data_IF_769045140104
#
_entry.id   IF_769045140104
#
_cell.length_a   1.000
_cell.length_b   1.000
_cell.length_c   1.000
_cell.angle_alpha   90.00
_cell.angle_beta   90.00
_cell.angle_gamma   90.00
#
_symmetry.space_group_name_H-M   'P 1'
#
loop_
_entity.id
_entity.type
_entity.pdbx_description
1 polymer ?
#
# COMPACT_ATOMS: atom_id res chain seq x y z
N UNK A 1 -6.19 0.57 26.08
CA UNK A 1 -5.55 -0.59 24.42
C UNK A 1 -7.09 -0.74 23.83
N UNK A 2 -7.87 -1.48 24.34
CA UNK A 2 -9.24 -2.17 23.84
C UNK A 2 -10.05 -0.68 22.89
N UNK A 3 -9.55 0.26 23.52
CA UNK A 3 -10.86 1.30 23.22
C UNK A 3 -10.53 2.33 21.48
N UNK A 4 -9.35 2.26 21.08
CA UNK A 4 -8.79 2.47 20.47
C UNK A 4 -9.02 2.31 19.16
N UNK A 5 -9.47 0.89 18.62
CA UNK A 5 -9.86 -0.57 17.97
C UNK A 5 -11.19 -0.01 17.72
N UNK A 6 -12.11 0.48 18.05
CA UNK A 6 -13.21 1.06 17.81
C UNK A 6 -13.26 2.27 17.56
N UNK A 7 -12.69 3.35 17.54
CA UNK A 7 -12.51 4.63 17.44
C UNK A 7 -12.37 4.94 16.15
N UNK A 8 -10.79 3.90 15.16
CA UNK A 8 -10.64 4.00 14.01
C UNK A 8 -11.29 3.58 13.04
N UNK A 9 -12.02 2.58 12.88
CA UNK A 9 -13.32 2.63 11.79
C UNK A 9 -14.61 3.44 11.60
N UNK A 10 -14.72 3.93 13.02
CA UNK A 10 -15.75 4.98 13.05
C UNK A 10 -15.30 6.42 12.68
N UNK A 11 -14.07 6.60 12.90
CA UNK A 11 -13.71 7.67 12.16
C UNK A 11 -13.25 7.68 10.37
N UNK A 12 -13.16 6.47 10.46
CA UNK A 12 -12.97 5.93 8.95
C UNK A 12 -14.18 6.26 8.15
N UNK A 13 -15.47 6.15 8.72
CA UNK A 13 -16.66 6.04 8.80
C UNK A 13 -17.19 7.42 8.30
N UNK A 14 -16.76 7.98 9.50
CA UNK A 14 -17.29 9.60 9.57
C UNK A 14 -16.87 10.11 8.46
N UNK A 15 -15.32 10.00 8.22
CA UNK A 15 -14.72 10.84 7.33
C UNK A 15 -15.37 10.64 5.86
N UNK A 16 -16.12 9.49 5.62
CA UNK A 16 -16.65 8.87 3.87
C UNK A 16 -18.15 9.50 4.14
N UNK A 17 -18.41 9.63 5.47
CA UNK A 17 -20.16 9.88 5.50
C UNK A 17 -20.04 11.46 5.27
N UNK A 18 -18.82 12.29 5.81
CA UNK A 18 -18.68 13.76 5.54
C UNK A 18 -18.78 13.66 4.37
N UNK A 19 -17.76 13.06 3.40
CA UNK A 19 -17.52 13.73 2.07
C UNK A 19 -18.63 13.23 1.18
N UNK A 20 -19.89 12.18 1.80
CA UNK A 20 -20.55 11.78 0.53
C UNK A 20 -21.68 12.93 1.30
N UNK A 21 -21.91 13.31 2.15
CA UNK A 21 -23.08 14.18 2.81
C UNK A 21 -22.41 15.51 1.67
N UNK A 22 -21.50 16.25 1.59
CA UNK A 22 -20.98 17.55 0.82
C UNK A 22 -20.73 17.02 -0.37
N UNK A 23 -21.02 16.15 -0.62
CA UNK A 23 -20.80 15.90 -2.59
C UNK A 23 -21.85 15.52 -3.22
N UNK A 24 -23.28 16.06 -2.62
CA UNK A 24 -24.43 16.04 -3.56
C UNK A 24 -24.99 14.44 -3.92
N UNK A 25 -24.88 13.55 -2.83
CA UNK A 25 -25.53 12.05 -3.58
C UNK A 25 -26.24 11.79 -4.53
N UNK A 26 -27.45 12.65 -5.31
CA UNK A 26 -27.93 12.54 -6.67
C UNK A 26 -26.80 12.55 -7.70
N UNK A 27 -25.90 13.69 -7.65
CA UNK A 27 -25.38 14.01 -8.78
C UNK A 27 -23.92 13.32 -8.83
N UNK A 28 -23.61 12.79 -7.44
CA UNK A 28 -22.71 11.06 -7.85
C UNK A 28 -23.24 10.01 -8.54
N UNK A 29 -24.20 10.07 -7.96
CA UNK A 29 -24.95 8.62 -9.15
C UNK A 29 -25.42 9.02 -10.24
N UNK A 30 -25.84 10.19 -10.95
CA UNK A 30 -25.63 10.45 -12.45
C UNK A 30 -24.44 10.61 -13.18
N UNK A 31 -23.72 11.03 -12.49
CA UNK A 31 -21.75 10.45 -12.76
C UNK A 31 -22.08 9.46 -13.47
N UNK A 32 -21.69 8.43 -12.49
CA UNK A 32 -21.34 7.26 -12.00
C UNK A 32 -22.64 6.19 -13.12
N UNK A 33 -23.58 6.92 -13.53
CA UNK A 33 -24.59 5.75 -14.43
C UNK A 33 -24.30 6.65 -15.80
N UNK A 34 -23.54 7.48 -15.97
CA UNK A 34 -22.84 7.78 -17.42
C UNK A 34 -21.57 7.08 -17.61
N UNK A 35 -20.87 6.35 -16.67
CA UNK A 35 -19.93 5.80 -17.18
C UNK A 35 -19.01 4.93 -18.60
N UNK A 36 -18.34 4.92 -18.43
CA UNK A 36 -17.66 4.35 -20.04
C UNK A 36 -16.59 3.40 -19.47
N UNK A 37 -17.82 2.04 -19.84
CA UNK A 37 -17.32 1.00 -19.92
C UNK A 37 -16.04 -0.04 -20.25
N UNK A 38 -15.95 0.79 -21.45
CA UNK A 38 -14.75 0.57 -22.33
C UNK A 38 -13.53 1.22 -21.76
N UNK A 39 -13.36 2.06 -21.20
CA UNK A 39 -12.17 2.74 -20.28
C UNK A 39 -12.20 2.16 -19.03
N UNK A 40 -13.46 1.63 -18.20
CA UNK A 40 -13.06 0.63 -17.19
C UNK A 40 -12.60 -1.04 -17.54
N UNK A 41 -12.68 -1.54 -18.33
CA UNK A 41 -12.03 -2.72 -19.13
C UNK A 41 -10.46 -2.49 -19.25
N UNK A 42 -10.40 -1.42 -19.59
CA UNK A 42 -8.77 -1.32 -20.09
C UNK A 42 -8.19 -1.20 -18.53
N UNK A 43 -8.81 -0.55 -17.58
CA UNK A 43 -8.46 0.03 -16.08
C UNK A 43 -8.50 -1.87 -15.55
N UNK A 44 -9.38 -2.54 -16.01
CA UNK A 44 -9.24 -3.57 -15.05
C UNK A 44 -7.76 -4.66 -15.67
N UNK A 45 -8.09 -4.53 -17.26
CA UNK A 45 -6.69 -4.99 -17.54
C UNK A 45 -5.46 -4.62 -16.69
N UNK A 46 -5.35 -3.44 -16.73
CA UNK A 46 -4.13 -2.23 -16.45
C UNK A 46 -3.88 -3.01 -14.66
N UNK A 47 -5.28 -3.27 -13.66
CA UNK A 47 -5.45 -3.96 -12.52
C UNK A 47 -4.63 -5.29 -12.22
N UNK A 48 -5.20 -6.11 -13.03
CA UNK A 48 -4.60 -7.37 -13.42
C UNK A 48 -2.95 -7.18 -13.56
N UNK A 49 -2.40 -6.69 -14.16
CA UNK A 49 -1.04 -6.53 -14.82
C UNK A 49 -0.31 -5.99 -13.30
N UNK A 50 -1.28 -4.85 -12.82
CA UNK A 50 -0.13 -4.83 -11.37
C UNK A 50 -0.18 -6.04 -10.55
N UNK A 51 -1.02 -6.58 -10.31
CA UNK A 51 -1.23 -7.01 -9.68
C UNK A 51 -0.59 -8.69 -9.80
N UNK A 52 -0.23 -8.80 -10.84
CA UNK A 52 0.69 -9.94 -11.06
C UNK A 52 2.10 -9.49 -11.15
N UNK A 53 2.55 -7.99 -11.34
CA UNK A 53 3.87 -7.31 -10.95
C UNK A 53 4.32 -7.45 -9.24
N UNK A 54 3.48 -7.19 -8.62
CA UNK A 54 3.33 -7.46 -7.38
C UNK A 54 3.63 -8.74 -6.74
N UNK A 55 3.28 -10.17 -7.50
CA UNK A 55 3.63 -11.53 -7.41
C UNK A 55 5.11 -11.54 -7.90
N UNK A 56 5.46 -10.97 -9.18
CA UNK A 56 7.05 -10.94 -9.67
C UNK A 56 7.87 -10.30 -8.47
N UNK A 57 7.33 -9.24 -8.02
CA UNK A 57 8.41 -8.55 -7.05
C UNK A 57 8.34 -9.38 -5.87
N UNK A 58 7.49 -9.94 -5.36
CA UNK A 58 7.80 -10.95 -4.40
C UNK A 58 8.76 -12.21 -4.47
N UNK A 59 8.36 -12.39 -5.51
CA UNK A 59 9.28 -13.46 -6.20
C UNK A 59 10.62 -13.23 -6.41
N UNK A 60 10.60 -12.19 -6.94
CA UNK A 60 12.43 -11.80 -6.84
C UNK A 60 13.27 -11.84 -5.43
N UNK A 61 12.23 -11.08 -4.40
CA UNK A 61 12.66 -11.80 -3.27
C UNK A 61 12.97 -12.49 -2.68
N UNK A 62 12.29 -13.54 -2.80
CA UNK A 62 12.23 -15.40 -2.42
C UNK A 62 13.38 -15.62 -3.46
N UNK A 63 13.68 -15.28 -4.28
CA UNK A 63 14.82 -15.69 -5.36
C UNK A 63 15.89 -15.35 -4.83
N UNK A 64 16.16 -14.06 -4.32
CA UNK A 64 17.62 -13.61 -3.80
C UNK A 64 17.68 -13.55 -2.59
N UNK A 65 16.69 -14.42 -1.55
CA UNK A 65 17.12 -15.29 -0.58
C UNK A 65 17.36 -16.47 -0.42
N UNK A 66 17.50 -17.51 -1.73
CA UNK A 66 17.78 -18.80 -1.99
C UNK A 66 16.58 -19.63 -1.68
N UNK A 67 15.41 -19.21 -1.86
CA UNK A 67 13.70 -19.92 -1.09
C UNK A 67 13.39 -20.17 -2.78
N UNK A 68 13.83 -21.43 -3.51
CA UNK A 68 12.77 -21.89 -4.58
C UNK A 68 10.95 -21.65 -4.13
N UNK A 69 10.59 -20.86 -5.11
CA UNK A 69 9.30 -20.85 -4.89
C UNK A 69 8.66 -20.88 -6.75
N UNK A 70 7.37 -21.35 -6.50
CA UNK A 70 6.48 -21.15 -7.25
C UNK A 70 5.68 -20.26 -7.72
N UNK A 71 4.94 -19.88 -8.96
CA UNK A 71 3.71 -19.03 -9.12
C UNK A 71 2.75 -18.75 -7.83
N UNK A 72 2.16 -20.57 -8.36
CA UNK A 72 1.13 -20.66 -7.19
C UNK A 72 1.78 -20.05 -5.86
N UNK A 73 2.80 -21.03 -4.69
CA UNK A 73 3.26 -20.75 -3.33
C UNK A 73 3.30 -19.18 -3.40
N UNK A 74 3.85 -18.04 -4.25
CA UNK A 74 3.61 -16.64 -4.34
C UNK A 74 2.57 -16.06 -4.27
N UNK A 75 1.72 -16.15 -5.14
CA UNK A 75 0.25 -15.74 -5.27
C UNK A 75 -0.59 -16.30 -3.61
N UNK A 76 -0.27 -17.50 -3.46
CA UNK A 76 -0.85 -18.35 -1.98
C UNK A 76 -0.47 -17.65 -0.74
N UNK A 77 0.68 -17.29 -0.77
CA UNK A 77 1.30 -16.25 0.32
C UNK A 77 0.81 -14.91 0.53
N UNK A 78 0.75 -13.92 -0.82
CA UNK A 78 0.80 -12.61 -1.04
C UNK A 78 -0.56 -12.54 -1.15
N UNK A 79 -1.39 -12.86 -1.84
CA UNK A 79 -2.99 -12.09 -1.94
C UNK A 79 -4.03 -12.32 -0.70
N UNK A 80 -3.33 -13.71 0.37
CA UNK A 80 -4.09 -13.57 1.36
C UNK A 80 -3.62 -12.35 2.54
N UNK A 81 -2.40 -12.15 2.49
CA UNK A 81 -1.89 -11.32 3.11
C UNK A 81 -2.61 -9.80 3.12
N UNK A 82 -2.52 -9.47 1.33
CA UNK A 82 -2.57 -7.94 0.76
C UNK A 82 -4.21 -7.94 1.41
N UNK A 83 -4.83 -9.04 1.18
CA UNK A 83 -6.40 -9.04 2.02
C UNK A 83 -6.30 -8.59 3.18
N UNK A 84 -5.80 -9.40 4.40
CA UNK A 84 -5.75 -9.08 5.78
C UNK A 84 -4.44 -7.41 6.23
N UNK A 85 -4.15 -7.39 5.36
CA UNK A 85 -3.01 -6.12 5.17
C UNK A 85 -4.01 -4.85 5.45
N UNK A 86 -5.09 -4.91 4.36
CA UNK A 86 -6.09 -3.76 4.18
C UNK A 86 -7.01 -3.43 5.37
N UNK A 87 -7.13 -4.34 6.39
CA UNK A 87 -7.83 -4.34 7.64
C UNK A 87 -7.36 -3.70 8.77
N UNK A 88 -5.59 -3.44 8.64
CA UNK A 88 -4.91 -2.77 9.48
C UNK A 88 -4.05 -1.74 9.46
N UNK A 89 -4.19 -0.54 10.55
CA UNK A 89 -3.38 -0.03 10.49
C UNK A 89 -1.95 0.61 9.90
N UNK A 90 -2.00 1.87 8.63
CA UNK A 90 -0.78 1.46 7.92
C UNK A 90 -0.19 0.10 6.92
N UNK A 91 -0.95 -0.61 6.95
CA UNK A 91 -0.87 -2.35 6.44
C UNK A 91 -0.17 -3.06 7.15
N UNK A 92 0.27 -3.25 8.72
CA UNK A 92 1.32 -3.64 9.25
C UNK A 92 0.94 -4.86 9.26
N UNK A 93 0.07 -5.78 8.58
CA UNK A 93 -0.69 -7.06 8.37
C UNK A 93 0.26 -7.57 7.33
N UNK A 94 0.49 -6.60 6.52
CA UNK A 94 1.35 -7.81 4.91
C UNK A 94 2.84 -8.57 5.61
N UNK A 95 3.47 -8.56 6.46
CA UNK A 95 4.38 -9.75 6.91
C UNK A 95 3.95 -10.69 7.29
N UNK A 96 2.01 -10.94 7.37
CA UNK A 96 1.62 -12.23 7.59
C UNK A 96 2.08 -13.39 5.87
N UNK A 97 2.18 -12.70 5.33
CA UNK A 97 2.52 -13.14 3.62
C UNK A 97 3.61 -14.22 3.93
N UNK A 98 4.94 -13.96 5.16
CA UNK A 98 6.00 -14.81 5.64
C UNK A 98 5.22 -15.56 6.39
N UNK A 99 3.97 -15.74 7.18
CA UNK A 99 3.67 -16.96 7.58
C UNK A 99 2.73 -17.58 6.97
N UNK A 100 2.18 -17.37 6.09
CA UNK A 100 1.75 -18.35 4.65
C UNK A 100 3.01 -19.02 4.11
N UNK A 101 3.75 -18.72 4.00
CA UNK A 101 5.14 -18.92 3.12
C UNK A 101 6.19 -20.10 4.05
N UNK A 102 5.97 -19.61 5.58
CA UNK A 102 6.42 -20.53 6.26
C UNK A 102 5.71 -22.19 6.70
N UNK A 103 4.26 -21.83 6.38
CA UNK A 103 2.68 -22.86 6.65
C UNK A 103 3.14 -24.10 5.23
N UNK A 104 3.32 -22.89 4.54
CA UNK A 104 3.58 -23.95 2.70
C UNK A 104 4.92 -24.82 2.80
N UNK A 105 6.23 -23.81 3.01
CA UNK A 105 7.65 -24.65 2.93
C UNK A 105 8.67 -24.66 4.06
N UNK A 106 8.28 -24.46 5.48
CA UNK A 106 8.82 -24.72 6.34
C UNK A 106 10.19 -23.55 6.61
N UNK A 107 9.76 -21.91 5.64
CA UNK A 107 10.92 -21.14 5.82
C UNK A 107 10.48 -20.43 6.81
N UNK A 108 12.02 -19.74 7.90
CA UNK A 108 11.45 -18.89 8.51
C UNK A 108 11.23 -17.84 8.41
N UNK A 109 10.03 -17.14 9.30
CA UNK A 109 9.54 -15.52 8.84
C UNK A 109 10.60 -14.69 9.16
N UNK A 110 11.71 -15.28 10.09
CA UNK A 110 12.51 -14.20 10.46
C UNK A 110 13.46 -13.44 9.28
N UNK A 111 13.79 -14.70 8.11
CA UNK A 111 13.86 -14.28 6.91
C UNK A 111 13.47 -13.76 5.93
N UNK A 112 12.30 -13.94 6.18
CA UNK A 112 11.89 -13.41 5.08
C UNK A 112 10.69 -12.08 5.05
N UNK A 113 10.62 -11.47 6.15
CA UNK A 113 9.89 -10.17 6.76
C UNK A 113 11.15 -9.14 6.60
N UNK A 114 12.01 -9.21 6.73
CA UNK A 114 13.11 -8.03 6.08
C UNK A 114 12.67 -7.42 4.71
N UNK A 115 12.44 -8.66 3.64
CA UNK A 115 12.08 -8.28 2.31
C UNK A 115 11.16 -7.36 2.44
N UNK A 116 9.93 -7.78 2.76
CA UNK A 116 8.52 -7.29 3.09
C UNK A 116 9.03 -5.30 3.56
N UNK A 117 9.68 -5.75 4.47
CA UNK A 117 10.21 -3.77 4.92
C UNK A 117 11.02 -3.25 3.85
N UNK A 118 11.75 -3.58 3.68
CA UNK A 118 12.20 -3.27 1.76
C UNK A 118 11.34 -2.68 0.90
N UNK A 119 10.25 -3.91 0.56
CA UNK A 119 9.33 -3.26 -0.31
C UNK A 119 8.70 -2.16 -0.05
N UNK A 120 8.00 -2.11 1.22
CA UNK A 120 7.11 -0.86 2.01
C UNK A 120 7.90 0.45 1.74
N UNK A 121 9.63 0.22 2.20
CA UNK A 121 10.24 1.39 2.15
C UNK A 121 10.42 2.15 0.40
N UNK A 122 10.66 0.86 -0.44
CA UNK A 122 10.35 1.11 -2.02
C UNK A 122 8.96 1.50 -2.76
N UNK A 123 7.97 1.14 -1.83
CA UNK A 123 6.70 1.77 -2.06
C UNK A 123 6.11 3.41 -1.61
N UNK A 124 6.81 3.18 -0.48
CA UNK A 124 6.79 4.87 -0.01
C UNK A 124 7.74 5.43 -0.69
N UNK A 125 8.86 5.56 -0.79
CA UNK A 125 9.92 6.02 -2.09
C UNK A 125 9.25 6.56 -3.47
N UNK A 126 8.49 5.67 -4.03
CA UNK A 126 7.95 5.74 -4.85
C UNK A 126 6.59 6.46 -5.23
N UNK A 127 5.30 6.50 -3.87
CA UNK A 127 4.76 7.69 -3.74
C UNK A 127 5.28 8.78 -3.77
N UNK A 128 6.25 9.20 -2.65
CA UNK A 128 7.12 10.42 -3.12
C UNK A 128 6.84 10.93 -3.89
N UNK A 129 7.95 10.45 -5.15
CA UNK A 129 8.83 10.34 -5.80
C UNK A 129 7.47 11.11 -6.66
N UNK A 130 5.90 10.42 -6.47
CA UNK A 130 4.94 10.75 -7.66
C UNK A 130 4.38 11.92 -6.93
N UNK A 131 4.26 11.93 -5.56
CA UNK A 131 3.48 13.02 -4.58
C UNK A 131 4.12 13.96 -5.11
N UNK A 132 5.44 14.27 -5.05
CA UNK A 132 6.44 15.84 -5.03
C UNK A 132 5.76 16.54 -6.48
N UNK A 133 5.18 15.82 -7.28
CA UNK A 133 4.92 16.43 -8.22
C UNK A 133 3.65 17.49 -8.28
N UNK A 134 3.02 17.37 -7.54
CA UNK A 134 2.01 18.14 -7.16
C UNK A 134 2.43 19.73 -6.39
N UNK A 135 3.56 19.48 -5.77
CA UNK A 135 4.35 20.60 -5.50
C UNK A 135 4.57 22.04 -6.21
N UNK A 136 4.94 21.59 -7.59
CA UNK A 136 4.75 22.44 -8.83
C UNK A 136 3.35 22.63 -9.03
N UNK A 137 2.22 22.03 -9.25
CA UNK A 137 1.27 22.25 -9.36
C UNK A 137 0.30 23.58 -8.71
N UNK A 138 0.46 23.19 -7.12
CA UNK A 138 0.20 24.32 -6.32
C UNK A 138 1.19 25.41 -5.61
N UNK A 139 0.66 26.60 -4.87
CA UNK A 139 1.68 27.24 -4.33
C UNK A 139 1.30 26.70 -2.85
N UNK A 140 1.43 25.52 -2.89
CA UNK A 140 0.98 25.08 -1.37
C UNK A 140 2.54 25.39 -0.47
N UNK A 141 2.54 26.24 -0.04
CA UNK A 141 4.06 26.38 0.59
C UNK A 141 4.22 25.75 1.73
N UNK A 142 3.48 25.20 2.18
CA UNK A 142 3.44 24.08 3.96
C UNK A 142 3.36 22.89 3.38
N UNK A 143 2.52 22.77 2.43
CA UNK A 143 2.75 20.63 1.92
C UNK A 143 3.72 20.45 1.40
N UNK A 144 4.77 21.21 0.98
CA UNK A 144 5.89 21.20 0.76
C UNK A 144 6.90 19.93 1.34
N UNK A 145 7.08 21.13 2.47
CA UNK A 145 7.79 20.78 3.73
C UNK A 145 7.12 19.47 4.40
N UNK A 146 5.55 19.13 4.16
CA UNK A 146 5.59 17.41 4.95
C UNK A 146 6.17 16.45 3.60
N UNK A 147 6.32 16.93 2.25
CA UNK A 147 6.82 16.33 1.49
C UNK A 147 8.09 15.79 1.59
N UNK A 148 8.65 16.89 1.80
CA UNK A 148 10.33 16.45 2.21
C UNK A 148 10.50 16.55 3.27
N UNK A 149 10.02 16.63 4.38
CA UNK A 149 9.97 15.42 5.90
C UNK A 149 10.36 14.63 5.71
N UNK A 150 8.38 13.89 5.20
CA UNK A 150 8.55 12.11 4.79
C UNK A 150 9.63 11.52 3.55
N UNK A 151 10.58 12.90 2.59
CA UNK A 151 11.36 11.89 1.86
C UNK A 151 12.70 11.69 3.10
N UNK A 152 12.81 12.56 3.34
CA UNK A 152 13.95 12.59 4.14
C UNK A 152 14.06 11.38 6.03
N UNK A 153 12.62 11.58 6.14
CA UNK A 153 12.30 10.36 7.30
C UNK A 153 12.88 9.14 6.34
N UNK A 154 11.67 8.96 5.58
CA UNK A 154 12.12 7.63 4.85
C UNK A 154 13.30 7.11 4.31
N UNK A 155 14.11 8.22 3.95
CA UNK A 155 15.52 7.90 3.44
C UNK A 155 16.61 7.35 4.30
N UNK A 156 16.34 8.54 6.04
CA UNK A 156 16.76 8.05 6.89
C UNK A 156 16.22 6.91 8.07
N UNK A 157 15.06 6.10 8.00
CA UNK A 157 15.00 4.93 7.96
C UNK A 157 15.50 3.91 7.39
N UNK A 158 15.28 4.18 6.17
CA UNK A 158 16.24 3.52 5.00
C UNK A 158 17.64 2.97 5.12
N UNK A 159 18.57 3.82 5.29
CA UNK A 159 20.00 4.15 5.76
C UNK A 159 19.68 3.29 7.05
N UNK A 160 19.46 4.03 8.12
CA UNK A 160 19.35 3.64 9.43
C UNK A 160 19.31 2.01 9.57
N UNK A 161 18.46 1.39 8.67
CA UNK A 161 17.91 -0.02 8.55
C UNK A 161 19.01 -1.15 7.97
N UNK A 162 19.87 -0.25 6.76
CA UNK A 162 20.68 -0.69 5.99
C UNK A 162 21.83 -0.50 6.60
N UNK A 163 22.28 0.31 7.41
CA UNK A 163 24.00 0.42 8.16
C UNK A 163 23.69 -0.16 9.33
N UNK A 164 22.76 0.08 10.29
CA UNK A 164 22.58 0.02 11.75
C UNK A 164 22.14 -1.73 11.94
N UNK A 165 22.83 -2.53 12.65
CA UNK A 165 21.85 -4.00 13.21
C UNK A 165 21.65 -4.11 14.42
N UNK A 166 21.65 -2.91 15.36
CA UNK A 166 20.95 -2.19 16.31
C UNK A 166 19.61 -1.84 16.07
N UNK A 167 19.35 -0.93 15.23
CA UNK A 167 17.90 -0.43 14.86
C UNK A 167 17.22 -1.33 13.94
N UNK A 168 17.64 -2.38 13.35
CA UNK A 168 16.99 -3.32 13.12
C UNK A 168 16.35 -4.09 13.49
N UNK A 169 17.53 -4.50 14.72
CA UNK A 169 17.09 -5.47 15.47
C UNK A 169 16.28 -4.55 16.74
N UNK A 170 15.88 -4.03 17.18
CA UNK A 170 14.66 -2.59 17.57
C UNK A 170 13.50 -2.69 16.73
N UNK A 171 13.48 -2.26 15.55
CA UNK A 171 12.24 -2.52 14.64
C UNK A 171 11.58 -3.69 15.01
N UNK A 172 12.79 -4.53 14.92
CA UNK A 172 12.18 -6.04 14.55
C UNK A 172 11.52 -6.26 16.32
N UNK A 173 12.00 -5.86 17.42
CA UNK A 173 12.00 -6.14 18.45
C UNK A 173 10.29 -5.12 18.89
N UNK A 174 10.11 -4.45 18.40
CA UNK A 174 8.89 -3.81 18.18
C UNK A 174 7.77 -4.34 17.35
N UNK A 175 8.43 -4.50 16.31
CA UNK A 175 7.04 -5.53 15.13
C UNK A 175 6.93 -7.01 16.01
N UNK A 176 8.23 -7.85 17.01
CA UNK A 176 7.92 -8.84 17.63
C UNK A 176 6.62 -8.52 18.75
N UNK A 177 6.85 -7.24 19.34
CA UNK A 177 6.09 -6.96 20.40
C UNK A 177 4.46 -6.86 19.56
N UNK A 178 3.96 -6.31 18.90
CA UNK A 178 3.13 -6.19 18.12
C UNK A 178 2.36 -7.64 17.84
N UNK A 179 3.03 -8.76 17.20
CA UNK A 179 2.56 -9.83 16.67
C UNK A 179 3.00 -10.95 18.12
N UNK A 180 3.39 -10.67 19.55
CA UNK A 180 3.74 -11.66 20.14
C UNK A 180 2.40 -12.07 21.33
N UNK A 181 0.95 -11.42 20.79
CA UNK A 181 -0.07 -12.14 20.92
C UNK A 181 -0.34 -13.52 21.32
N UNK A 182 0.45 -14.21 20.43
CA UNK A 182 0.48 -15.62 20.19
C UNK A 182 1.18 -16.60 21.22
N UNK A 183 0.71 -17.10 22.21
CA UNK A 183 1.71 -18.16 22.89
C UNK A 183 2.98 -19.07 22.67
N UNK A 184 2.63 -19.54 21.59
CA UNK A 184 3.70 -20.31 20.72
C UNK A 184 5.47 -19.10 20.65
N UNK A 185 4.79 -17.99 20.73
CA UNK A 185 6.43 -16.88 20.66
C UNK A 185 6.78 -16.73 21.93
N UNK A 186 6.89 -17.47 23.23
CA UNK A 186 7.64 -17.74 24.49
C UNK A 186 9.15 -18.78 24.37
N UNK A 187 9.10 -19.17 23.25
CA UNK A 187 10.03 -20.26 22.46
C UNK A 187 11.35 -19.03 22.01
N UNK A 188 10.59 -17.97 21.47
CA UNK A 188 11.53 -17.46 20.76
C UNK A 188 12.22 -16.58 21.60
N UNK A 189 12.25 -16.33 22.90
CA UNK A 189 13.31 -15.86 23.85
C UNK A 189 14.38 -15.95 23.57
N UNK A 190 14.54 -17.72 23.79
CA UNK A 190 15.14 -18.39 23.80
C UNK A 190 16.67 -18.71 22.59
N UNK A 191 16.21 -18.26 21.37
CA UNK A 191 16.64 -18.36 20.24
C UNK A 191 16.74 -16.49 19.62
N UNK A 192 16.81 -15.49 20.63
CA UNK A 192 17.03 -14.86 20.40
C UNK A 192 18.23 -14.32 18.88
N UNK A 193 19.19 -14.77 19.04
CA UNK A 193 20.64 -14.32 18.58
C UNK A 193 20.48 -15.03 17.14
N UNK A 194 20.00 -16.02 17.26
CA UNK A 194 19.36 -16.80 15.86
C UNK A 194 18.71 -16.13 15.15
N UNK A 195 17.39 -16.03 15.83
CA UNK A 195 16.10 -14.69 15.07
C UNK A 195 16.95 -14.06 14.96
N UNK A 196 17.67 -13.13 15.16
CA UNK A 196 18.05 -11.35 14.74
C UNK A 196 19.12 -12.18 13.38
N UNK A 197 20.03 -12.46 13.88
CA UNK A 197 20.98 -13.09 12.38
C UNK A 197 20.31 -13.87 11.39
N UNK A 198 19.83 -14.29 11.55
CA UNK A 198 18.23 -14.46 10.01
C UNK A 198 17.99 -13.11 9.80
N UNK A 199 17.13 -12.54 10.76
CA UNK A 199 16.85 -11.12 10.41
C UNK A 199 17.43 -10.47 9.36
N UNK A 200 18.68 -10.54 9.86
CA UNK A 200 19.82 -9.37 9.07
C UNK A 200 20.48 -10.26 7.98
N UNK A 201 20.52 -11.35 7.84
CA UNK A 201 20.79 -11.90 6.58
C UNK A 201 19.44 -11.80 5.56
N UNK A 202 18.30 -11.62 5.95
CA UNK A 202 17.29 -11.40 4.86
C UNK A 202 17.00 -9.89 4.12
N UNK A 203 18.00 -8.28 5.06
CA UNK A 203 18.25 -7.51 4.34
C UNK A 203 19.43 -7.23 3.30
N UNK A 204 20.24 -8.30 3.50
CA UNK A 204 21.01 -8.62 2.19
C UNK A 204 20.77 -8.84 0.72
N UNK A 205 19.85 -7.77 0.58
CA UNK A 205 19.38 -7.90 -0.95
C UNK A 205 20.91 -7.20 -1.82
N UNK A 206 20.76 -8.05 -2.97
CA UNK A 206 21.80 -7.43 -4.03
C UNK A 206 21.51 -6.19 -4.71
N UNK A 207 22.06 -5.27 -4.65
CA UNK A 207 21.99 -3.75 -5.49
C UNK A 207 21.28 -4.18 -6.53
N UNK A 208 21.40 -4.80 -7.37
CA UNK A 208 20.64 -4.89 -9.21
C UNK A 208 19.34 -5.55 -8.52
N UNK A 209 18.72 -6.17 -7.66
CA UNK A 209 17.55 -6.46 -7.14
C UNK A 209 16.84 -5.52 -6.27
N UNK A 210 17.94 -4.83 -6.08
CA UNK A 210 17.20 -3.70 -5.36
C UNK A 210 16.65 -2.60 -6.29
N UNK A 211 17.18 -2.11 -7.33
CA UNK A 211 17.14 -1.38 -8.18
C UNK A 211 15.87 -1.84 -9.37
N UNK A 212 15.76 -3.40 -9.51
CA UNK A 212 14.58 -4.17 -10.30
C UNK A 212 13.09 -3.79 -9.48
N UNK A 213 13.21 -3.96 -8.10
CA UNK A 213 12.32 -3.84 -6.58
C UNK A 213 11.85 -2.68 -7.25
N UNK A 214 12.28 -1.36 -6.98
CA UNK A 214 12.11 -0.11 -7.20
C UNK A 214 11.78 0.41 -8.26
N UNK A 215 12.20 -0.67 -9.01
CA UNK A 215 11.35 0.19 -10.42
C UNK A 215 10.26 -0.78 -11.14
N UNK A 216 9.97 -1.53 -10.13
CA UNK A 216 8.64 -2.13 -10.35
C UNK A 216 7.61 -1.88 -9.36
N UNK A 217 7.83 -1.18 -8.08
CA UNK A 217 7.22 -0.67 -6.89
C UNK A 217 6.64 0.60 -7.61
N UNK A 218 7.31 1.46 -8.72
CA UNK A 218 7.29 2.84 -9.54
C UNK A 218 6.33 2.18 -10.43
N UNK A 219 6.03 1.52 -11.02
CA UNK A 219 5.82 1.09 -12.61
C UNK A 219 4.02 0.69 -11.78
N UNK A 220 4.14 -0.29 -10.67
CA UNK A 220 2.86 -0.64 -9.39
C UNK A 220 2.24 1.14 -9.47
N UNK A 221 2.71 1.91 -8.59
CA UNK A 221 1.66 2.90 -8.51
C UNK A 221 1.50 3.94 -9.71
N UNK A 222 2.62 3.62 -10.51
CA UNK A 222 1.91 4.65 -11.88
C UNK A 222 1.18 3.46 -12.56
N UNK A 223 0.77 2.78 -12.80
CA UNK A 223 -0.32 1.63 -13.00
C UNK A 223 -1.57 2.25 -12.04
N UNK A 224 -1.94 1.92 -11.07
CA UNK A 224 -2.74 2.54 -10.34
C UNK A 224 -3.44 4.28 -10.21
N UNK A 225 -2.21 5.11 -10.57
CA UNK A 225 -2.61 6.40 -11.35
C UNK A 225 -3.38 6.24 -12.72
N UNK A 226 -2.57 5.48 -13.15
CA UNK A 226 -3.26 5.45 -14.55
C UNK A 226 -4.99 5.06 -14.38
N UNK A 227 -5.02 3.89 -13.63
CA UNK A 227 -6.21 3.31 -13.27
C UNK A 227 -7.36 4.43 -12.57
N UNK A 228 -7.00 5.62 -11.75
CA UNK A 228 -7.94 6.32 -11.54
C UNK A 228 -8.04 7.60 -12.47
N UNK A 229 -6.63 7.96 -13.32
CA UNK A 229 -6.70 8.56 -14.29
C UNK A 229 -8.02 8.40 -15.32
N UNK A 230 -8.20 6.97 -15.62
CA UNK A 230 -8.87 5.96 -16.52
C UNK A 230 -10.47 6.08 -15.94
N UNK A 231 -10.44 6.31 -14.93
CA UNK A 231 -11.76 6.01 -13.92
C UNK A 231 -12.29 7.54 -14.24
N UNK A 232 -11.76 8.78 -14.26
CA UNK A 232 -12.40 9.90 -14.18
C UNK A 232 -12.61 10.39 -15.46
N UNK A 233 -11.55 9.79 -17.02
CA UNK A 233 -11.74 10.00 -17.66
C UNK A 233 -13.32 9.11 -18.45
N UNK A 234 -13.63 8.10 -17.51
CA UNK A 234 -15.20 7.45 -18.10
C UNK A 234 -15.97 8.02 -17.52
N UNK A 235 -15.69 9.14 -16.84
CA UNK A 235 -17.51 9.81 -16.46
C UNK A 235 -17.38 10.89 -16.68
N UNK A 236 -16.35 11.69 -18.01
CA UNK A 236 -16.29 12.60 -18.68
C UNK A 236 -15.38 13.60 -18.31
N UNK A 237 -14.28 13.21 -17.00
CA UNK A 237 -13.84 14.19 -16.40
C UNK A 237 -12.00 14.23 -17.09
N UNK A 238 -12.08 15.13 -18.09
CA UNK A 238 -10.28 15.52 -18.85
C UNK A 238 -9.22 16.30 -17.44
N UNK A 239 -8.70 15.47 -17.15
CA UNK A 239 -7.58 15.87 -16.34
C UNK A 239 -6.22 15.40 -16.59
N UNK A 240 -5.11 15.46 -16.55
CA UNK A 240 -3.86 15.63 -16.65
C UNK A 240 -3.56 14.04 -16.20
N UNK A 241 -3.11 12.94 -16.74
CA UNK A 241 -2.88 12.01 -15.92
C UNK A 241 -1.54 12.04 -14.64
N UNK A 242 -1.02 13.31 -15.23
CA UNK A 242 0.57 13.54 -14.20
C UNK A 242 -0.32 14.40 -12.90
N UNK A 243 -1.02 14.94 -13.33
CA UNK A 243 -2.15 16.02 -11.93
C UNK A 243 -2.25 14.69 -11.16
N UNK A 244 -3.49 13.69 -11.52
CA UNK A 244 -4.17 12.34 -10.80
C UNK A 244 -3.40 11.96 -10.29
N UNK A 245 -2.41 10.96 -10.84
CA UNK A 245 -1.25 10.45 -10.49
C UNK A 245 -0.71 10.83 -9.15
N UNK A 246 -0.20 12.28 -9.31
CA UNK A 246 0.40 12.96 -8.18
C UNK A 246 -0.74 13.39 -7.16
N UNK A 247 -1.61 13.44 -7.34
CA UNK A 247 -2.35 13.90 -6.41
C UNK A 247 -2.88 12.29 -5.44
N UNK A 248 -3.26 11.10 -5.90
CA UNK A 248 -3.55 10.17 -6.15
C UNK A 248 -2.16 9.76 -4.50
N UNK A 249 -0.73 9.92 -5.25
CA UNK A 249 -0.16 9.39 -4.70
C UNK A 249 0.23 10.14 -3.49
N UNK A 250 -0.04 11.29 -3.55
CA UNK A 250 0.05 12.12 -2.33
C UNK A 250 -1.23 11.77 -0.93
N UNK A 251 -2.26 11.50 -1.72
CA UNK A 251 -3.31 11.30 -0.68
C UNK A 251 -3.26 9.53 -0.35
N UNK A 252 -2.88 8.79 -0.54
CA UNK A 252 -2.26 7.58 -0.05
C UNK A 252 -1.00 7.74 0.83
N UNK A 253 -0.18 8.53 0.86
CA UNK A 253 0.84 9.03 1.89
C UNK A 253 -0.24 9.93 2.87
N UNK A 254 -0.98 10.75 2.44
CA UNK A 254 -1.76 11.10 3.57
C UNK A 254 -2.16 9.52 4.60
N UNK A 255 -3.31 8.98 4.09
CA UNK A 255 -3.82 7.78 4.24
C UNK A 255 -2.56 6.44 5.02
N UNK A 256 -1.58 6.94 4.76
CA UNK A 256 -1.02 6.25 6.07
C UNK A 256 -0.30 6.59 6.91
N UNK A 257 -0.51 8.16 6.73
CA UNK A 257 0.05 8.82 7.99
C UNK A 257 -0.90 9.34 9.48
N UNK A 258 -2.14 8.99 8.82
CA UNK A 258 -3.45 8.72 9.68
C UNK A 258 -3.99 7.05 10.36
N UNK A 259 -2.86 6.44 9.83
CA UNK A 259 -2.79 5.24 10.42
C UNK A 259 -4.37 4.24 10.53
N UNK A 260 -5.04 4.85 9.42
CA UNK A 260 -6.32 4.21 9.25
C UNK A 260 -6.57 3.07 8.62
N UNK A 261 -7.32 2.30 8.70
CA UNK A 261 -7.31 0.61 8.50
C UNK A 261 -7.60 0.77 6.58
N UNK A 262 -6.72 0.49 5.73
CA UNK A 262 -6.58 0.40 4.58
C UNK A 262 -6.59 1.85 3.59
N UNK A 263 -6.56 3.24 4.92
CA UNK A 263 -6.50 4.55 4.45
C UNK A 263 -7.94 5.03 3.65
N UNK A 264 -8.49 4.02 4.56
CA UNK A 264 -10.35 4.13 4.07
C UNK A 264 -10.83 5.34 5.20
N UNK A 265 -11.16 6.39 4.07
CA UNK A 265 -11.75 7.72 4.57
C UNK A 265 -10.39 8.44 4.52
N UNK A 266 -9.68 8.77 5.36
CA UNK A 266 -8.84 9.82 4.86
C UNK A 266 -8.34 9.89 3.21
N UNK A 267 -7.69 8.72 2.47
CA UNK A 267 -6.85 9.16 1.04
C UNK A 267 -8.27 9.39 0.36
N UNK A 268 -9.76 9.31 0.19
CA UNK A 268 -10.49 9.58 -0.38
C UNK A 268 -10.67 11.12 -0.11
N UNK A 269 -10.92 11.42 0.99
CA UNK A 269 -11.19 12.86 1.93
C UNK A 269 -9.82 13.75 1.58
N UNK A 270 -8.45 13.33 1.44
CA UNK A 270 -7.22 14.40 0.93
C UNK A 270 -7.73 14.39 -0.64
N UNK A 271 -8.13 13.23 -1.09
CA UNK A 271 -8.03 13.42 -2.67
C UNK A 271 -9.19 14.46 -3.57
N UNK A 272 -10.78 14.58 -2.49
CA UNK A 272 -11.36 15.15 -2.82
C UNK A 272 -11.55 16.16 -2.92
N UNK A 273 -10.52 16.85 -1.65
CA UNK A 273 -10.31 17.91 -1.22
C UNK A 273 -9.58 18.78 -2.17
N UNK A 274 -8.58 18.23 -2.75
CA UNK A 274 -7.31 18.78 -3.57
C UNK A 274 -8.39 18.77 -5.00
N UNK A 275 -8.67 17.52 -5.34
CA UNK A 275 -9.47 18.29 -6.55
C UNK A 275 -10.56 18.96 -6.74
N UNK A 276 -11.27 18.91 -5.78
CA UNK A 276 -12.37 20.32 -5.63
C UNK A 276 -11.83 22.01 -6.15
N UNK A 277 -10.48 21.36 -5.97
CA UNK A 277 -9.72 23.30 -6.59
C UNK A 277 -9.90 23.35 -8.14
N UNK A 278 -10.02 21.82 -8.75
CA UNK A 278 -9.98 22.17 -10.48
C UNK A 278 -11.70 21.46 -11.05
N UNK A 279 -12.28 20.86 -10.33
CA UNK A 279 -13.51 19.83 -10.67
C UNK A 279 -14.47 19.97 -9.55
N UNK A 280 -15.97 19.93 -9.79
CA UNK A 280 -16.90 20.18 -8.98
C UNK A 280 -17.33 18.85 -8.28
N UNK A 281 -16.64 19.01 -6.76
CA UNK A 281 -16.94 18.24 -5.82
C UNK A 281 -17.50 16.72 -5.80
N UNK A 282 -18.88 16.45 -6.75
CA UNK A 282 -19.71 15.40 -7.21
C UNK A 282 -18.93 14.43 -7.61
N UNK A 283 -17.63 15.21 -9.25
CA UNK A 283 -17.38 14.45 -10.36
C UNK A 283 -16.14 14.18 -9.60
N UNK A 284 -15.46 14.86 -8.30
CA UNK A 284 -14.01 14.51 -7.78
C UNK A 284 -14.37 13.22 -6.92
N UNK A 285 -15.33 13.12 -6.29
CA UNK A 285 -16.29 12.17 -5.49
C UNK A 285 -16.67 10.70 -6.19
N UNK A 286 -17.07 11.02 -7.58
CA UNK A 286 -17.58 10.44 -8.45
C UNK A 286 -16.37 9.42 -8.98
N UNK A 287 -15.11 9.82 -9.51
CA UNK A 287 -14.35 9.12 -10.02
C UNK A 287 -13.45 8.76 -9.08
N UNK A 288 -13.47 9.32 -7.84
CA UNK A 288 -12.35 8.72 -6.61
C UNK A 288 -13.14 7.00 -5.70
N UNK A 289 -14.78 7.38 -6.35
CA UNK A 289 -15.00 5.72 -5.96
C UNK A 289 -15.00 5.60 -6.93
N UNK A 290 -15.31 5.20 -8.04
CA UNK A 290 -14.55 4.48 -8.70
C UNK A 290 -13.20 4.06 -8.98
N UNK A 291 -12.26 4.98 -8.81
CA UNK A 291 -10.80 4.46 -8.53
C UNK A 291 -10.72 3.54 -7.54
N UNK A 292 -11.15 3.83 -6.54
CA UNK A 292 -11.38 2.87 -5.75
C UNK A 292 -11.99 1.68 -5.37
N UNK A 293 -12.93 1.32 -5.92
CA UNK A 293 -13.74 0.46 -6.39
C UNK A 293 -12.88 -0.58 -7.24
N UNK A 294 -12.02 -0.45 -8.36
CA UNK A 294 -11.14 -0.81 -9.01
C UNK A 294 -9.66 -1.11 -8.29
N UNK A 295 -9.65 -0.12 -7.28
CA UNK A 295 -7.79 -0.72 -6.84
C UNK A 295 -7.75 -1.44 -5.51
N UNK A 296 -8.82 -0.99 -5.12
CA UNK A 296 -8.98 -1.61 -3.35
C UNK A 296 -9.96 -2.60 -3.15
N UNK A 297 -11.47 -2.23 -3.92
CA UNK A 297 -12.33 -3.44 -3.95
C UNK A 297 -12.46 -4.35 -4.45
N UNK A 298 -11.78 -4.43 -5.70
CA UNK A 298 -11.65 -5.52 -6.66
C UNK A 298 -11.01 -6.36 -6.06
N UNK A 299 -9.36 -5.74 -5.99
CA UNK A 299 -8.20 -6.58 -5.23
C UNK A 299 -8.84 -7.21 -4.51
N UNK A 300 -9.30 -7.00 -3.36
CA UNK A 300 -9.87 -7.49 -2.00
C UNK A 300 -10.97 -8.76 -2.18
N UNK A 301 -11.50 -8.65 -2.97
CA UNK A 301 -12.88 -9.45 -3.82
C UNK A 301 -11.79 -10.61 -4.41
N UNK A 302 -11.04 -10.13 -5.41
CA UNK A 302 -10.02 -11.65 -5.85
C UNK A 302 -8.77 -12.04 -4.58
N UNK A 303 -8.59 -11.09 -3.95
CA UNK A 303 -7.68 -11.75 -2.93
C UNK A 303 -8.43 -12.87 -1.77
N UNK A 304 -9.83 -12.58 -1.60
CA UNK A 304 -10.55 -13.03 -0.14
C UNK A 304 -10.54 -14.88 -1.15
N UNK A 305 -10.35 -14.81 -2.15
CA UNK A 305 -10.99 -16.25 -2.32
C UNK A 305 -9.92 -17.29 -3.02
N UNK A 306 -7.98 -16.52 -2.22
CA UNK A 306 -7.08 -17.35 -1.87
C UNK A 306 -6.78 -17.36 -0.25
N UNK A 307 -8.07 -16.87 0.39
CA UNK A 307 -8.06 -17.43 1.97
C UNK A 307 -8.00 -18.68 1.78
N UNK A 308 -9.36 -19.51 1.14
CA UNK A 308 -9.47 -20.92 1.23
C UNK A 308 -8.70 -22.03 0.99
N UNK A 309 -7.22 -21.43 0.58
CA UNK A 309 -6.23 -22.72 0.03
C UNK A 309 -4.84 -22.28 0.84
N UNK A 310 -4.83 -21.65 2.21
CA UNK A 310 -4.44 -21.53 3.04
C UNK A 310 -4.16 -21.67 4.31
#
# INVERSE_FOLDING_TARGET
MKSYKKILPLFSIALLVILLYFSDLPSVVDVLLKTNMFLISIALVILVASVFIRIVRWKLFLKNLNIDSTWGECSYSYMPALFLSNFTPARVGEPIRSYFLKKMKGVSMSKTIPSVIVERAMDVISLVILGVFILFTFNLGYIVYVDVFLIILVIIIGIALLRNERVAGRIFGVFFRIFSFHPRLKDAKRRREEITERFHSGFRIKKSILSVVFILSLLIWVSEGIIFYLAFLSIGVELSLFLITSIFAFSILMGVITFLPGGIGSTEFVFALILSSYIPLSQATAGIILGRFLTFWIIMFIASFFWRKV
#
